data_IF_762895624452
#
_entry.id   IF_762895624452
#
_cell.length_a   1.000
_cell.length_b   1.000
_cell.length_c   1.000
_cell.angle_alpha   90.00
_cell.angle_beta   90.00
_cell.angle_gamma   90.00
#
_symmetry.space_group_name_H-M   'P 1'
#
loop_
_entity.id
_entity.type
_entity.pdbx_description
1 polymer ?
#
# COMPACT_ATOMS: atom_id res chain seq x y z
N UNK A 1 15.63 4.54 -15.19
CA UNK A 1 14.04 4.20 -14.10
C UNK A 1 13.03 3.19 -14.94
N UNK A 2 11.90 3.47 -14.64
CA UNK A 2 11.13 2.22 -15.17
C UNK A 2 10.86 2.62 -16.23
N UNK A 3 10.80 1.78 -17.99
CA UNK A 3 10.29 2.16 -19.24
C UNK A 3 8.84 2.03 -18.96
N UNK A 4 8.61 2.72 -20.46
CA UNK A 4 7.06 3.37 -20.75
C UNK A 4 5.83 1.74 -20.68
N UNK A 5 6.67 0.71 -21.17
CA UNK A 5 6.13 -0.43 -21.68
C UNK A 5 5.72 -1.17 -20.37
N UNK A 6 6.63 -1.03 -19.39
CA UNK A 6 6.78 -1.68 -17.96
C UNK A 6 5.35 -0.98 -17.19
N UNK A 7 5.65 0.34 -17.04
CA UNK A 7 4.56 1.20 -17.30
C UNK A 7 2.92 0.96 -16.93
N UNK A 8 2.73 0.64 -18.53
CA UNK A 8 1.45 0.14 -19.11
C UNK A 8 1.32 -1.02 -18.56
N UNK A 9 1.92 -1.80 -18.36
CA UNK A 9 1.68 -3.34 -18.18
C UNK A 9 1.15 -3.11 -16.85
N UNK A 10 2.02 -2.17 -16.12
CA UNK A 10 1.33 -2.63 -14.31
C UNK A 10 0.68 -1.94 -14.26
N UNK A 11 0.10 -0.72 -14.55
CA UNK A 11 -0.68 0.20 -14.75
C UNK A 11 -1.84 -0.18 -15.23
N UNK A 12 -2.05 -0.60 -16.62
CA UNK A 12 -3.33 -1.14 -17.67
C UNK A 12 -3.98 -2.11 -17.43
N UNK A 13 -2.69 -3.29 -17.01
CA UNK A 13 -2.94 -4.69 -16.87
C UNK A 13 -3.06 -5.36 -15.50
N UNK A 14 -2.09 -5.06 -14.67
CA UNK A 14 -2.04 -5.70 -13.58
C UNK A 14 -3.40 -4.12 -12.09
N UNK A 15 -2.78 -3.54 -12.38
CA UNK A 15 -3.72 -2.62 -11.53
C UNK A 15 -5.41 -2.62 -11.77
N UNK A 16 -5.18 -2.54 -13.23
CA UNK A 16 -6.38 -2.76 -13.70
C UNK A 16 -7.53 -3.75 -13.53
N UNK A 17 -6.81 -4.95 -13.12
CA UNK A 17 -7.50 -6.60 -12.87
C UNK A 17 -7.70 -5.91 -11.53
N UNK A 18 -7.25 -5.50 -10.33
CA UNK A 18 -7.54 -5.50 -9.17
C UNK A 18 -8.38 -4.74 -9.15
N UNK A 19 -8.58 -3.39 -9.86
CA UNK A 19 -10.05 -2.96 -9.54
C UNK A 19 -10.98 -3.54 -10.20
N UNK A 20 -10.76 -4.36 -11.54
CA UNK A 20 -12.25 -4.81 -12.35
C UNK A 20 -12.74 -6.37 -10.33
N UNK A 21 -11.70 -6.59 -10.33
CA UNK A 21 -12.23 -7.73 -9.58
C UNK A 21 -12.37 -7.46 -8.20
N UNK A 22 -12.48 -6.34 -7.33
CA UNK A 22 -12.82 -5.78 -6.67
C UNK A 22 -13.80 -4.82 -6.99
N UNK A 23 -14.63 -4.57 -8.03
CA UNK A 23 -15.95 -4.03 -8.19
C UNK A 23 -16.65 -5.48 -8.64
N UNK A 24 -16.27 -6.16 -9.05
CA UNK A 24 -16.93 -7.41 -9.36
C UNK A 24 -17.46 -8.33 -8.13
N UNK A 25 -16.77 -8.07 -6.62
CA UNK A 25 -16.60 -8.47 -5.41
C UNK A 25 -18.22 -7.40 -4.93
N UNK A 26 -17.94 -6.16 -4.61
CA UNK A 26 -18.79 -5.32 -4.07
C UNK A 26 -19.94 -5.22 -4.88
N UNK A 27 -20.03 -5.95 -6.28
CA UNK A 27 -21.50 -5.71 -6.95
C UNK A 27 -22.16 -6.74 -6.65
N UNK A 28 -21.67 -7.96 -5.52
CA UNK A 28 -22.65 -8.67 -5.16
C UNK A 28 -23.45 -8.72 -3.43
N UNK A 29 -22.92 -7.47 -3.27
CA UNK A 29 -22.98 -6.56 -1.93
C UNK A 29 -23.31 -5.23 -1.86
N UNK A 30 -23.92 -4.38 -2.52
CA UNK A 30 -24.15 -3.42 -2.78
C UNK A 30 -24.55 -2.73 -1.21
N UNK A 31 -24.76 -2.99 -0.43
CA UNK A 31 -25.47 -2.70 0.85
C UNK A 31 -24.50 -2.44 1.87
N UNK A 32 -23.59 -2.59 1.26
CA UNK A 32 -22.11 -2.41 1.96
C UNK A 32 -20.96 -1.01 1.80
N UNK A 33 -21.26 -0.60 0.71
CA UNK A 33 -20.84 0.51 0.00
C UNK A 33 -19.90 0.26 -0.85
N UNK A 34 -18.94 1.14 -1.01
CA UNK A 34 -17.61 1.14 -2.23
C UNK A 34 -16.28 2.29 -1.59
N UNK A 35 -16.75 2.47 -0.23
CA UNK A 35 -15.41 2.96 0.14
C UNK A 35 -14.37 1.58 0.75
N UNK A 36 -13.44 1.35 0.05
CA UNK A 36 -12.57 0.50 0.41
C UNK A 36 -11.62 0.74 1.33
N UNK A 37 -11.37 1.92 2.13
CA UNK A 37 -10.55 2.57 3.08
C UNK A 37 -11.57 2.10 4.34
N UNK A 38 -12.89 2.41 4.57
CA UNK A 38 -13.58 1.85 5.26
C UNK A 38 -13.67 0.49 5.87
N UNK A 39 -13.89 -0.28 4.51
CA UNK A 39 -14.33 -1.84 4.76
C UNK A 39 -13.02 -2.65 4.77
N UNK A 40 -11.57 -2.17 4.44
CA UNK A 40 -10.56 -2.98 4.96
C UNK A 40 -9.87 -2.34 5.98
N UNK A 41 -10.31 -1.31 6.50
CA UNK A 41 -10.13 -1.16 7.90
C UNK A 41 -10.46 -2.17 9.50
N UNK A 42 -11.61 -2.50 8.69
CA UNK A 42 -12.13 -3.69 9.46
C UNK A 42 -13.10 -5.05 8.79
N UNK A 43 -11.70 -5.47 8.16
CA UNK A 43 -12.08 -6.34 7.02
C UNK A 43 -13.13 -8.05 7.72
N UNK A 44 -13.73 -7.90 9.45
CA UNK A 44 -14.70 -8.53 9.91
C UNK A 44 -15.82 -8.43 9.69
N UNK A 45 -16.35 -7.33 8.92
CA UNK A 45 -17.58 -5.86 8.94
C UNK A 45 -17.35 -7.00 7.04
N UNK A 46 -16.80 -7.36 6.37
CA UNK A 46 -16.97 -7.93 5.06
C UNK A 46 -17.64 -9.05 4.94
N UNK A 47 -18.80 -9.34 4.47
CA UNK A 47 -19.40 -10.40 3.84
C UNK A 47 -18.69 -11.51 3.91
N UNK A 48 -18.34 -12.68 4.74
CA UNK A 48 -17.47 -14.08 4.28
C UNK A 48 -17.07 -14.53 2.88
N UNK A 49 -18.30 -14.24 2.44
CA UNK A 49 -17.72 -14.82 0.73
C UNK A 49 -17.26 -13.90 -0.14
N UNK A 50 -17.22 -12.88 0.07
CA UNK A 50 -16.23 -11.74 -0.81
C UNK A 50 -15.30 -11.18 0.09
N UNK A 51 -14.86 -11.55 1.35
CA UNK A 51 -13.68 -10.81 2.02
C UNK A 51 -12.36 -11.09 1.29
N UNK A 52 -11.96 -12.16 1.10
CA UNK A 52 -11.16 -12.59 0.73
C UNK A 52 -10.78 -11.53 -0.64
N UNK A 53 -11.50 -11.83 -1.46
CA UNK A 53 -11.27 -10.91 -2.73
C UNK A 53 -11.04 -9.36 -2.58
N UNK A 54 -12.04 -8.50 -1.36
CA UNK A 54 -11.59 -7.64 -1.27
C UNK A 54 -10.25 -7.17 -0.57
N UNK A 55 -9.91 -8.29 0.54
CA UNK A 55 -8.29 -7.96 1.18
C UNK A 55 -7.73 -8.32 -0.47
N UNK A 56 -7.68 -9.00 -1.12
CA UNK A 56 -6.54 -9.44 -2.09
C UNK A 56 -7.00 -8.16 -3.22
N UNK A 57 -7.88 -7.72 -3.78
CA UNK A 57 -8.31 -6.97 -4.89
C UNK A 57 -8.26 -5.14 -4.27
N UNK A 58 -8.85 -5.50 -3.64
CA UNK A 58 -9.04 -4.01 -3.05
C UNK A 58 -7.87 -3.31 -2.22
N UNK A 59 -7.44 -4.61 -1.58
CA UNK A 59 -6.00 -3.88 -1.09
C UNK A 59 -4.65 -3.51 -2.55
N UNK A 60 -5.35 -4.48 -3.17
CA UNK A 60 -4.08 -4.53 -4.69
C UNK A 60 -4.15 -2.69 -5.23
N UNK A 61 -5.62 -3.06 -5.32
CA UNK A 61 -5.94 -1.53 -5.90
C UNK A 61 -5.59 -0.40 -5.02
N UNK A 62 -5.34 0.08 -3.36
CA UNK A 62 -4.87 0.99 -2.78
C UNK A 62 -3.57 1.13 -3.12
N UNK A 63 -3.08 -0.06 -2.70
CA UNK A 63 -1.69 -0.04 -2.51
C UNK A 63 -0.48 0.36 -4.06
N UNK A 64 -1.36 0.03 -5.42
CA UNK A 64 -1.19 0.90 -6.44
C UNK A 64 -1.27 2.28 -6.58
N UNK A 65 -2.56 2.46 -6.29
CA UNK A 65 -3.04 3.97 -6.49
C UNK A 65 -2.18 5.09 -5.39
N UNK A 66 -1.71 4.65 -4.41
CA UNK A 66 -0.44 5.07 -3.51
C UNK A 66 0.77 5.16 -4.07
N UNK A 67 1.05 4.11 -4.50
CA UNK A 67 2.47 3.38 -5.60
C UNK A 67 2.82 4.63 -6.88
N UNK A 68 1.73 4.73 -7.57
CA UNK A 68 1.52 5.79 -8.62
C UNK A 68 1.56 7.18 -8.04
N UNK A 69 1.01 7.61 -7.05
CA UNK A 69 1.30 9.24 -6.42
C UNK A 69 2.77 9.44 -5.77
N UNK A 70 3.18 8.13 -5.36
CA UNK A 70 4.98 8.35 -4.62
C UNK A 70 5.80 8.13 -5.68
N UNK A 71 5.47 7.66 -7.19
CA UNK A 71 6.52 7.58 -8.55
C UNK A 71 6.52 9.18 -8.80
N UNK A 72 8.04 9.54 -8.93
CA UNK A 72 7.98 11.04 -9.70
C UNK A 72 9.49 10.44 -10.42
N UNK A 73 9.37 11.22 -11.93
CA UNK A 73 10.84 11.31 -12.68
C UNK A 73 11.98 12.33 -12.19
N UNK A 74 11.24 13.11 -11.14
CA UNK A 74 11.54 14.21 -11.26
C UNK A 74 12.39 13.86 -9.31
N UNK A 75 13.67 14.19 -9.31
CA UNK A 75 13.92 14.23 -7.86
C UNK A 75 13.56 15.13 -7.04
N UNK A 76 12.73 14.70 -5.92
CA UNK A 76 12.22 15.34 -5.06
C UNK A 76 12.88 15.74 -3.84
N UNK A 77 12.84 16.10 -3.16
CA UNK A 77 13.60 17.01 -1.79
C UNK A 77 12.27 16.51 -0.45
N UNK A 78 13.09 15.50 0.76
CA UNK A 78 12.51 15.65 1.84
C UNK A 78 11.71 17.06 2.62
N UNK A 79 11.29 16.91 3.49
CA UNK A 79 10.28 18.36 3.78
C UNK A 79 11.14 18.06 5.07
N UNK A 80 11.64 19.43 5.44
CA UNK A 80 12.07 19.76 6.83
C UNK A 80 11.66 18.77 7.86
N UNK A 81 9.99 18.65 8.15
CA UNK A 81 9.10 18.15 9.36
C UNK A 81 9.89 16.94 8.81
N UNK A 82 9.24 16.13 8.06
CA UNK A 82 9.70 14.51 7.68
C UNK A 82 10.72 14.16 8.21
N UNK A 83 11.85 15.00 7.70
CA UNK A 83 13.47 14.64 7.84
C UNK A 83 13.81 14.80 9.24
N UNK A 84 13.14 15.60 10.22
CA UNK A 84 13.12 15.89 11.75
C UNK A 84 12.94 14.68 12.32
N UNK A 85 11.62 14.18 11.98
CA UNK A 85 10.88 12.93 12.47
C UNK A 85 11.54 11.41 12.06
N UNK A 86 12.07 11.74 10.88
CA UNK A 86 12.58 10.10 10.47
C UNK A 86 13.95 10.76 11.24
N UNK A 87 14.87 11.32 11.71
CA UNK A 87 16.23 11.21 12.51
C UNK A 87 15.40 10.89 14.16
N UNK A 88 14.51 11.54 14.58
CA UNK A 88 14.23 11.25 15.51
C UNK A 88 13.86 9.65 15.94
N UNK A 89 13.23 8.87 14.73
CA UNK A 89 13.18 7.63 14.86
C UNK A 89 14.00 6.68 14.85
N UNK A 90 14.46 7.15 13.91
CA UNK A 90 15.85 5.73 13.35
C UNK A 90 17.41 6.41 13.46
N UNK A 91 17.03 7.55 13.60
CA UNK A 91 18.64 8.54 13.95
C UNK A 91 19.63 9.11 12.74
N UNK A 92 19.26 8.61 11.23
CA UNK A 92 19.48 8.79 10.40
C UNK A 92 18.48 8.51 9.60
N UNK A 93 18.86 9.76 8.19
CA UNK A 93 18.21 8.95 6.85
C UNK A 93 18.68 7.97 6.09
N UNK A 94 19.85 7.61 6.48
CA UNK A 94 20.86 6.31 6.32
C UNK A 94 20.28 5.16 6.81
N UNK A 95 20.07 5.42 8.19
CA UNK A 95 19.83 4.34 9.19
C UNK A 95 18.14 3.91 8.92
N UNK A 96 16.86 4.94 8.15
CA UNK A 96 16.03 4.71 8.04
C UNK A 96 16.19 4.03 6.64
N UNK A 97 16.81 4.08 5.63
CA UNK A 97 16.86 3.53 4.27
C UNK A 97 17.60 2.45 4.33
N UNK A 98 17.89 2.25 5.79
CA UNK A 98 18.33 0.85 5.47
C UNK A 98 17.47 -0.61 6.20
N UNK A 99 16.77 0.18 7.40
CA UNK A 99 15.62 -0.26 7.48
C UNK A 99 14.60 -0.68 6.48
N UNK A 100 14.03 0.48 5.91
CA UNK A 100 13.00 0.09 4.98
C UNK A 100 13.73 -0.93 3.71
N UNK A 101 15.20 -0.80 3.80
CA UNK A 101 15.42 -1.45 2.23
C UNK A 101 15.06 -3.12 3.00
N UNK A 102 15.84 -3.44 4.08
CA UNK A 102 16.09 -4.80 4.51
C UNK A 102 14.22 -5.14 5.00
N UNK A 103 13.49 -3.87 5.57
CA UNK A 103 11.82 -4.99 5.58
C UNK A 103 11.36 -5.24 4.27
N UNK A 104 11.84 -4.24 2.97
CA UNK A 104 11.61 -4.46 1.51
C UNK A 104 11.49 -6.13 1.05
N UNK A 105 13.19 -5.84 0.81
CA UNK A 105 13.96 -7.23 0.49
C UNK A 105 13.81 -8.54 1.22
N UNK A 106 13.46 -8.94 2.39
CA UNK A 106 13.39 -10.10 3.68
C UNK A 106 12.29 -10.32 3.52
N UNK A 107 11.10 -9.58 2.92
CA UNK A 107 9.62 -10.11 2.59
C UNK A 107 9.54 -10.98 1.72
N UNK A 108 9.11 -11.98 2.19
CA UNK A 108 9.51 -13.64 1.54
C UNK A 108 8.10 -13.64 0.85
N UNK A 109 8.20 -13.92 -0.42
CA UNK A 109 6.87 -14.00 -1.47
C UNK A 109 6.77 -12.43 -2.40
N UNK A 110 5.42 -11.96 -2.36
CA UNK A 110 5.02 -11.02 -3.04
C UNK A 110 4.45 -9.81 -1.49
N UNK A 111 4.92 -8.82 -1.56
CA UNK A 111 3.96 -7.87 -0.73
C UNK A 111 5.13 -6.47 -1.13
N UNK A 112 4.80 -5.71 0.47
CA UNK A 112 4.76 -3.81 0.18
C UNK A 112 5.69 -3.56 1.20
N UNK A 113 6.61 -3.20 1.44
CA UNK A 113 7.16 -2.33 2.64
C UNK A 113 6.64 -0.42 2.69
N UNK A 114 6.09 -0.03 4.03
CA UNK A 114 5.87 1.22 4.13
C UNK A 114 6.67 1.57 5.16
N UNK A 115 6.53 3.06 5.17
CA UNK A 115 6.70 3.92 5.93
C UNK A 115 5.33 4.62 6.74
N UNK A 116 5.42 4.18 7.56
CA UNK A 116 3.42 4.52 8.70
C UNK A 116 3.85 5.22 9.61
N UNK A 117 3.05 5.96 9.70
CA UNK A 117 2.32 6.75 11.06
C UNK A 117 1.82 5.87 11.93
N UNK A 118 1.98 5.13 13.34
CA UNK A 118 1.33 4.36 13.82
C UNK A 118 0.64 4.88 14.77
N UNK A 119 -0.32 3.90 15.52
CA UNK A 119 -1.66 4.60 16.39
C UNK A 119 -0.98 5.14 17.81
N UNK A 120 0.78 5.21 18.01
CA UNK A 120 0.96 6.31 19.22
C UNK A 120 1.77 7.55 18.26
N UNK A 121 1.30 7.82 16.85
CA UNK A 121 1.49 8.77 16.26
C UNK A 121 3.58 8.92 15.87
N UNK A 122 3.55 7.79 15.88
CA UNK A 122 4.93 7.67 15.56
C UNK A 122 5.39 7.01 14.05
N UNK A 123 6.64 7.22 13.41
CA UNK A 123 7.14 6.52 12.60
C UNK A 123 7.24 5.40 12.68
N UNK A 124 7.11 4.02 11.93
CA UNK A 124 7.37 2.82 11.83
C UNK A 124 7.13 2.37 10.39
N UNK A 125 8.55 1.45 9.98
CA UNK A 125 8.60 0.95 9.20
C UNK A 125 7.78 -0.35 8.87
N UNK A 126 6.83 -1.01 8.12
CA UNK A 126 6.37 -1.91 8.27
C UNK A 126 6.45 -3.05 7.16
N UNK A 127 6.05 -4.52 7.16
CA UNK A 127 5.74 -4.93 5.46
C UNK A 127 4.66 -5.60 5.25
N UNK A 128 3.92 -5.92 4.68
CA UNK A 128 2.59 -6.48 4.44
C UNK A 128 2.65 -7.46 3.32
N UNK A 129 1.95 -8.80 3.70
CA UNK A 129 2.60 -9.60 2.35
C UNK A 129 1.20 -9.81 1.64
N UNK A 130 1.89 -10.17 0.19
CA UNK A 130 0.89 -9.95 -0.93
C UNK A 130 0.37 -8.54 -1.13
N UNK A 131 -1.05 -8.39 -1.10
CA UNK A 131 -2.09 -7.05 -1.22
C UNK A 131 -2.32 -6.63 0.11
N UNK A 132 -1.91 -7.08 1.19
CA UNK A 132 -2.56 -6.54 2.80
C UNK A 132 -1.85 -5.12 2.88
N UNK A 133 -2.58 -4.20 3.32
CA UNK A 133 -2.64 -3.06 3.37
C UNK A 133 -2.19 -2.36 4.95
N UNK A 134 -1.25 -1.50 5.41
CA UNK A 134 -1.54 -0.96 6.70
C UNK A 134 -2.56 -0.50 7.43
N UNK A 135 -3.70 -0.56 6.76
CA UNK A 135 -4.80 -0.08 7.72
C UNK A 135 -5.71 -1.30 8.01
N UNK A 136 -5.67 -2.29 7.68
CA UNK A 136 -6.20 -3.89 7.67
C UNK A 136 -5.92 -4.46 9.37
#
# INVERSE_FOLDING_TARGET
HIDAETMTLHHDKHHATYVANANAALEKHPEIGEDLVALLSDVEQIPADIRQALINNGGGHLNHALFWELLSPEKTEISAELAADIDATFGSFADFQEVFTTAATTRFGSGWAFLVVNKEGKLEVISTANQDTPIM
#
